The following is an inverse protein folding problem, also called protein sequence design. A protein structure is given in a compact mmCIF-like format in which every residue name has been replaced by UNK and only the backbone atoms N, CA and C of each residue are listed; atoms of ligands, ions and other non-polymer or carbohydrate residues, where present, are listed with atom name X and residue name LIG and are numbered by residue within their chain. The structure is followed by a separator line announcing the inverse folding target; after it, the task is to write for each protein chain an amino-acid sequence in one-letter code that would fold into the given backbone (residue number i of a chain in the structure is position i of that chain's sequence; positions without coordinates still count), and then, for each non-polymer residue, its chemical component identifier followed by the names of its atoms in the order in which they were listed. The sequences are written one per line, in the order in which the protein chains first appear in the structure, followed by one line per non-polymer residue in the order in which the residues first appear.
data_IF_848852933847
#
_entry.id   IF_848852933847
#
_cell.length_a   1.000
_cell.length_b   1.000
_cell.length_c   1.000
_cell.angle_alpha   90.00
_cell.angle_beta   90.00
_cell.angle_gamma   90.00
#
_symmetry.space_group_name_H-M   'P 1'
#
loop_
_entity.id
_entity.type
_entity.pdbx_description
1 polymer ?
#
# COMPACT_ATOMS: atom_id res chain seq x y z
N UNK A 1 27.83 -23.54 21.88
CA UNK A 1 27.62 -23.69 20.46
C UNK A 1 25.78 -24.26 20.35
N UNK A 2 25.73 -25.66 20.95
CA UNK A 2 24.05 -25.43 20.69
C UNK A 2 23.04 -24.86 20.43
N UNK A 3 22.62 -23.89 21.27
CA UNK A 3 22.11 -22.65 21.18
C UNK A 3 22.72 -21.65 19.96
N UNK A 4 23.36 -21.26 19.96
CA UNK A 4 23.78 -20.25 18.94
C UNK A 4 23.42 -20.93 17.40
N UNK A 5 23.74 -22.78 17.27
CA UNK A 5 23.30 -23.49 16.30
C UNK A 5 21.61 -23.56 15.78
N UNK A 6 21.04 -23.62 17.19
CA UNK A 6 19.77 -23.34 17.05
C UNK A 6 19.05 -22.43 17.06
N UNK A 7 19.19 -20.94 17.29
CA UNK A 7 19.24 -20.06 17.16
C UNK A 7 19.15 -19.48 14.94
N UNK A 8 20.11 -19.73 14.78
CA UNK A 8 20.60 -20.27 12.90
C UNK A 8 19.41 -20.67 12.59
N UNK A 9 19.19 -21.91 12.95
CA UNK A 9 18.31 -22.14 12.43
C UNK A 9 16.55 -22.08 12.74
N UNK A 10 16.45 -21.23 13.65
CA UNK A 10 14.76 -20.87 14.27
C UNK A 10 14.95 -19.46 13.06
N UNK A 11 15.93 -18.63 12.50
CA UNK A 11 16.05 -17.91 12.04
C UNK A 11 16.34 -17.90 10.42
N UNK A 12 16.79 -18.98 10.16
CA UNK A 12 16.73 -19.45 8.92
C UNK A 12 15.39 -20.05 7.95
N UNK A 13 14.86 -20.56 9.31
CA UNK A 13 13.70 -21.53 9.05
C UNK A 13 12.43 -20.11 8.84
N UNK A 14 12.43 -18.72 9.31
CA UNK A 14 11.55 -17.78 9.29
C UNK A 14 11.91 -16.90 8.08
N UNK A 15 12.89 -17.44 7.78
CA UNK A 15 13.36 -16.44 6.50
C UNK A 15 12.56 -17.39 4.86
N UNK A 16 12.74 -18.47 5.42
CA UNK A 16 12.19 -19.12 4.28
C UNK A 16 10.86 -19.23 4.38
N UNK A 17 10.30 -19.37 5.60
CA UNK A 17 9.00 -19.37 5.61
C UNK A 17 8.29 -18.00 5.30
N UNK A 18 8.90 -16.75 5.66
CA UNK A 18 8.54 -15.54 4.95
C UNK A 18 8.97 -15.44 3.14
N UNK A 19 10.11 -15.78 2.80
CA UNK A 19 9.98 -16.72 1.20
C UNK A 19 9.27 -16.58 0.89
N UNK A 20 8.60 -18.17 1.04
CA UNK A 20 7.57 -19.19 0.62
C UNK A 20 6.20 -17.74 0.41
N UNK A 21 6.14 -17.22 2.08
CA UNK A 21 4.54 -16.46 1.96
C UNK A 21 4.65 -15.11 0.93
N UNK A 22 5.93 -15.06 1.12
CA UNK A 22 5.87 -13.88 -0.48
C UNK A 22 5.35 -14.13 -1.63
N UNK A 23 5.67 -15.41 -2.27
CA UNK A 23 4.95 -15.77 -3.36
C UNK A 23 4.07 -16.26 -3.63
N UNK A 24 3.36 -17.07 -2.03
CA UNK A 24 1.58 -17.36 -2.17
C UNK A 24 0.91 -16.17 -2.45
N UNK A 25 1.71 -14.88 -1.76
CA UNK A 25 0.60 -13.88 -1.52
C UNK A 25 1.39 -13.12 -2.28
N UNK A 26 2.01 -12.61 -3.21
CA UNK A 26 2.01 -11.97 -4.43
C UNK A 26 1.32 -11.58 -5.13
N UNK A 27 0.32 -12.47 -5.64
CA UNK A 27 -0.73 -12.41 -6.33
C UNK A 27 -1.88 -10.84 -5.95
N UNK A 28 -1.54 -11.25 -4.72
CA UNK A 28 -2.25 -9.06 -3.78
C UNK A 28 -1.58 -7.80 -4.69
N UNK A 29 -0.60 -8.27 -5.05
CA UNK A 29 -0.20 -6.98 -5.22
C UNK A 29 -0.23 -6.66 -7.10
N UNK A 30 -0.57 -7.72 -8.00
CA UNK A 30 -1.48 -7.44 -9.03
C UNK A 30 -2.61 -7.37 -9.36
N UNK A 31 -3.85 -7.85 -7.69
CA UNK A 31 -4.54 -7.98 -7.79
C UNK A 31 -5.58 -6.16 -7.40
N UNK A 32 -4.21 -6.03 -6.62
CA UNK A 32 -4.30 -4.70 -5.93
C UNK A 32 -4.00 -2.99 -7.20
N UNK A 33 -3.48 -3.51 -7.46
CA UNK A 33 -2.84 -3.05 -8.75
C UNK A 33 -4.17 -2.44 -9.94
N UNK A 34 -4.43 -3.75 -10.15
CA UNK A 34 -5.64 -3.65 -11.17
C UNK A 34 -6.52 -2.57 -10.52
N UNK A 35 -6.91 -2.85 -9.00
CA UNK A 35 -7.76 -2.40 -8.54
C UNK A 35 -7.98 -0.55 -8.46
N UNK A 36 -6.73 -0.68 -8.18
CA UNK A 36 -6.43 1.00 -8.56
C UNK A 36 -6.62 1.41 -10.00
N UNK A 37 -6.24 0.97 -10.67
CA UNK A 37 -6.25 0.75 -12.16
C UNK A 37 -7.85 1.14 -12.80
N UNK A 38 -8.70 -0.10 -12.39
CA UNK A 38 -10.30 -0.19 -12.33
C UNK A 38 -10.74 1.16 -11.73
N UNK A 39 -10.32 1.68 -10.30
CA UNK A 39 -10.67 2.53 -9.60
C UNK A 39 -10.29 4.03 -10.63
N UNK A 40 -9.67 4.21 -11.22
CA UNK A 40 -9.46 5.29 -12.00
C UNK A 40 -8.36 6.15 -10.88
N UNK A 41 -8.00 5.91 -9.67
CA UNK A 41 -7.32 6.89 -8.58
C UNK A 41 -6.28 7.02 -9.33
N UNK A 42 -5.11 7.13 -10.12
CA UNK A 42 -4.25 7.56 -10.67
C UNK A 42 -4.43 8.54 -11.41
N UNK A 43 -5.55 8.70 -11.93
CA UNK A 43 -6.34 10.25 -13.10
C UNK A 43 -6.93 10.90 -11.78
N UNK A 44 -7.37 10.02 -11.11
CA UNK A 44 -8.06 11.20 -9.84
C UNK A 44 -6.93 11.96 -9.31
N UNK A 45 -6.15 11.91 -8.86
CA UNK A 45 -4.37 11.69 -8.31
C UNK A 45 -4.30 12.92 -9.27
N UNK A 46 -3.81 12.52 -10.47
CA UNK A 46 -3.27 13.24 -11.39
C UNK A 46 -4.01 14.77 -11.83
N UNK A 47 -5.00 14.51 -12.00
CA UNK A 47 -5.75 15.60 -12.36
C UNK A 47 -6.65 16.34 -10.99
N UNK A 48 -5.78 16.06 -9.83
CA UNK A 48 -5.89 17.46 -8.52
C UNK A 48 -5.01 18.16 -9.04
N UNK A 49 -3.83 17.62 -8.88
CA UNK A 49 -2.54 18.21 -9.45
C UNK A 49 -1.49 18.67 -8.52
N UNK A 50 -2.05 18.21 -7.34
CA UNK A 50 -1.28 18.18 -6.09
C UNK A 50 -1.54 16.74 -4.64
N UNK A 51 -1.03 16.70 -3.80
CA UNK A 51 -0.96 15.75 -3.02
C UNK A 51 -2.25 15.40 -2.55
N UNK A 52 -2.96 14.66 -2.60
CA UNK A 52 -4.45 14.38 -2.41
C UNK A 52 -4.58 13.68 -1.23
N UNK A 53 -5.32 14.20 0.22
CA UNK A 53 -5.88 13.46 0.90
C UNK A 53 -6.74 12.44 0.82
N UNK A 54 -6.19 11.69 1.65
CA UNK A 54 -6.86 10.38 2.21
C UNK A 54 -8.53 10.64 1.89
N UNK A 55 -9.35 11.56 2.54
CA UNK A 55 -10.35 11.73 2.73
C UNK A 55 -11.30 12.36 0.81
N UNK A 56 -10.10 13.10 0.87
CA UNK A 56 -10.40 13.71 -0.94
C UNK A 56 -10.57 12.72 -1.76
N UNK A 57 -9.03 11.77 -1.28
CA UNK A 57 -9.59 10.55 -2.83
C UNK A 57 -10.50 9.59 -2.48
N UNK A 58 -10.78 9.14 -1.53
CA UNK A 58 -12.57 8.37 -1.07
C UNK A 58 -13.64 9.06 -1.59
N UNK A 59 -13.72 10.20 -1.17
CA UNK A 59 -15.24 11.00 -1.48
C UNK A 59 -14.82 11.24 -3.08
N UNK A 60 -13.86 11.15 -3.83
CA UNK A 60 -13.86 11.67 -5.21
C UNK A 60 -14.21 9.88 -5.92
N UNK A 61 -13.87 8.79 -5.35
CA UNK A 61 -14.27 7.60 -6.22
C UNK A 61 -15.96 6.64 -5.99
N UNK A 62 -16.04 6.59 -7.25
CA UNK A 62 -17.37 5.66 -6.99
C UNK A 62 -17.55 4.46 -6.28
N UNK A 63 -17.71 4.34 -4.73
CA UNK A 63 -17.81 3.36 -4.83
C UNK A 63 -18.69 3.66 -3.30
N UNK A 64 -18.88 2.40 -3.11
CA UNK A 64 -20.18 1.90 -1.71
C UNK A 64 -19.44 2.48 -0.56
N UNK A 65 -19.93 3.34 0.14
CA UNK A 65 -19.59 4.02 1.53
C UNK A 65 -18.77 2.36 2.16
N UNK A 66 -19.45 1.09 2.47
CA UNK A 66 -19.21 -0.01 3.15
C UNK A 66 -17.70 -0.27 2.97
N UNK A 67 -17.33 0.25 1.39
CA UNK A 67 -15.98 -0.15 0.72
C UNK A 67 -14.62 0.85 1.18
N UNK A 68 -15.69 2.03 1.71
CA UNK A 68 -14.53 3.56 1.90
C UNK A 68 -13.35 3.52 2.71
N UNK A 69 -13.69 2.09 4.15
CA UNK A 69 -12.51 1.50 4.88
C UNK A 69 -11.55 0.78 4.31
N UNK A 70 -11.53 0.21 3.30
CA UNK A 70 -10.52 -0.38 2.30
C UNK A 70 -9.30 0.03 1.99
N UNK A 71 -10.00 1.41 1.80
CA UNK A 71 -8.74 2.50 0.43
C UNK A 71 -7.81 2.55 1.07
N UNK A 72 -7.89 3.01 2.14
CA UNK A 72 -6.68 3.60 2.91
C UNK A 72 -5.12 2.28 2.88
N UNK A 73 -6.03 0.87 3.09
CA UNK A 73 -5.10 -0.54 3.33
C UNK A 73 -4.82 -0.86 1.50
N UNK A 74 -5.61 -0.70 0.49
CA UNK A 74 -5.25 -0.26 -0.65
C UNK A 74 -4.07 0.62 -1.10
N UNK A 75 -4.24 1.37 -0.78
CA UNK A 75 -3.25 2.75 -1.23
C UNK A 75 -1.98 2.58 -0.40
N UNK A 76 -1.76 1.73 0.64
CA UNK A 76 -1.05 1.92 1.18
C UNK A 76 0.14 0.31 0.95
N UNK A 77 -0.71 -0.78 0.37
CA UNK A 77 0.02 -1.54 -0.43
C UNK A 77 0.55 -0.78 -1.23
N UNK A 78 -0.21 -0.30 -2.37
CA UNK A 78 0.73 0.66 -3.73
C UNK A 78 1.65 1.49 -3.12
N UNK A 79 1.88 2.41 -2.14
CA UNK A 79 2.81 3.01 -1.60
C UNK A 79 3.66 2.15 -1.56
N UNK A 80 3.91 0.91 -0.67
CA UNK A 80 4.77 0.24 -0.37
C UNK A 80 5.52 -0.49 -1.74
N UNK A 81 4.68 -0.80 -2.77
CA UNK A 81 5.47 -1.05 -4.03
C UNK A 81 5.27 -0.14 -4.67
N UNK A 82 5.58 1.56 -4.39
CA UNK A 82 6.06 2.28 -5.11
C UNK A 82 5.35 3.21 -6.12
N UNK A 83 4.29 2.76 -6.46
CA UNK A 83 3.25 3.43 -7.41
C UNK A 83 2.92 4.76 -7.05
N UNK A 84 3.10 5.17 -5.43
CA UNK A 84 2.32 6.67 -4.38
C UNK A 84 3.33 6.62 -4.03
N UNK A 85 3.89 7.87 -3.37
CA UNK A 85 4.24 8.70 -2.66
C UNK A 85 3.25 9.07 -1.57
N UNK A 86 3.34 8.97 0.05
CA UNK A 86 2.98 9.22 1.27
C UNK A 86 3.40 10.87 1.48
N UNK A 87 2.41 11.70 2.10
CA UNK A 87 3.50 12.91 2.73
C UNK A 87 2.75 13.24 4.05
N UNK A 88 3.37 13.43 4.98
CA UNK A 88 2.54 13.50 6.40
C UNK A 88 2.35 14.99 6.64
N UNK A 89 1.10 15.32 6.38
CA UNK A 89 1.17 17.20 6.57
C UNK A 89 0.78 17.41 8.34
N UNK A 90 2.33 17.87 8.80
CA UNK A 90 2.82 18.23 10.28
C UNK A 90 2.21 17.12 11.26
N UNK A 91 3.06 17.62 12.39
CA UNK A 91 3.38 16.87 13.40
C UNK A 91 1.87 16.81 14.28
N UNK A 92 1.26 17.72 14.05
CA UNK A 92 -0.28 16.86 14.69
C UNK A 92 -1.53 16.38 13.46
N UNK A 93 -1.29 14.94 13.25
CA UNK A 93 -2.36 13.68 12.71
C UNK A 93 -3.48 13.99 11.40
N UNK A 94 -3.34 15.11 11.57
CA UNK A 94 -4.80 15.48 10.97
C UNK A 94 -5.07 14.33 9.29
N UNK A 95 -3.98 14.25 8.14
CA UNK A 95 -4.22 13.45 7.22
C UNK A 95 -3.38 12.99 6.63
N UNK A 96 -2.91 11.80 5.73
CA UNK A 96 -2.17 10.85 4.97
C UNK A 96 -2.37 11.88 3.47
N UNK A 97 -1.63 12.43 2.74
CA UNK A 97 -1.60 12.75 1.48
C UNK A 97 -0.88 11.97 0.40
N UNK A 98 -1.55 11.84 -0.66
CA UNK A 98 -0.94 10.99 -1.23
C UNK A 98 -0.72 11.25 -3.06
N UNK A 99 0.74 11.23 -4.07
CA UNK A 99 1.24 11.91 -4.81
C UNK A 99 1.25 10.30 -5.75
N UNK A 100 1.12 10.61 -7.15
CA UNK A 100 2.07 9.89 -8.17
C UNK A 100 3.29 9.80 -7.44
N UNK A 101 4.56 9.01 -8.30
CA UNK A 101 5.54 8.53 -8.59
C UNK A 101 5.90 8.19 -9.88
N UNK A 102 7.65 8.46 -9.91
CA UNK A 102 7.28 8.20 -12.02
C UNK A 102 7.42 7.02 -12.09
N UNK A 103 6.97 6.20 -11.51
CA UNK A 103 6.78 4.87 -11.88
C UNK A 103 4.89 4.42 -12.12
N UNK A 104 4.12 5.46 -12.17
CA UNK A 104 3.01 5.56 -12.06
C UNK A 104 2.59 6.38 -13.58
#
# INVERSE_FOLDING_TARGET
MEFQNKENIDSDLLKAQSHIWNHIFNFINSMSLKCVVDLGIPDIIHNYGQPMSLSKLISSLPIDPSKQPYIYRLMRIMTHSGFFSQQNVTDNELEIEYMLTDVS
#
